data_IF_428923863082
#
_entry.id   IF_428923863082
#
_cell.length_a   1.000
_cell.length_b   1.000
_cell.length_c   1.000
_cell.angle_alpha   90.00
_cell.angle_beta   90.00
_cell.angle_gamma   90.00
#
_symmetry.space_group_name_H-M   'P 1'
#
loop_
_entity.id
_entity.type
_entity.pdbx_description
1 polymer ?
#
# COMPACT_ATOMS: atom_id res chain seq x y z
N UNK A 1 21.65 20.29 -3.98
CA UNK A 1 20.19 20.08 -2.80
C UNK A 1 20.70 19.89 -1.61
N UNK A 2 19.98 20.92 -0.80
CA UNK A 2 20.12 20.41 0.79
C UNK A 2 19.34 18.77 1.44
N UNK A 3 20.17 18.32 2.00
CA UNK A 3 19.50 16.68 2.26
C UNK A 3 18.19 16.93 3.30
N UNK A 4 17.81 18.04 3.69
CA UNK A 4 16.34 18.91 4.17
C UNK A 4 15.59 18.83 3.22
N UNK A 5 15.78 19.44 1.68
CA UNK A 5 15.03 19.42 0.71
C UNK A 5 14.35 18.13 0.11
N UNK A 6 15.51 17.50 0.09
CA UNK A 6 15.29 16.07 -0.20
C UNK A 6 14.89 15.43 0.26
N UNK A 7 14.73 15.10 1.75
CA UNK A 7 13.74 14.46 2.59
C UNK A 7 12.20 15.06 2.75
N UNK A 8 12.27 16.51 2.67
CA UNK A 8 10.70 17.07 2.36
C UNK A 8 10.15 16.58 1.00
N UNK A 9 10.68 16.98 0.25
CA UNK A 9 10.33 16.29 -1.54
C UNK A 9 10.03 14.78 -1.16
N UNK A 10 10.48 13.81 -1.10
CA UNK A 10 10.32 12.33 -0.49
C UNK A 10 9.68 12.21 0.22
N UNK A 11 8.70 13.29 1.43
CA UNK A 11 7.72 13.10 2.41
C UNK A 11 6.53 13.19 1.19
N UNK A 12 6.76 14.63 0.72
CA UNK A 12 5.42 15.02 0.36
C UNK A 12 4.89 13.89 -1.12
N UNK A 13 5.37 13.55 -1.88
CA UNK A 13 5.57 12.45 -3.01
C UNK A 13 4.34 11.17 -1.91
N UNK A 14 5.10 10.95 -0.35
CA UNK A 14 4.51 9.72 -0.10
C UNK A 14 3.00 10.14 0.75
N UNK A 15 3.00 11.37 0.97
CA UNK A 15 1.54 11.91 1.20
C UNK A 15 0.30 12.30 0.20
N UNK A 16 0.75 12.47 -0.85
CA UNK A 16 0.63 12.72 -1.96
C UNK A 16 0.02 11.32 -2.55
N UNK A 17 0.40 9.85 -2.11
CA UNK A 17 0.31 8.13 -2.51
C UNK A 17 -0.67 8.00 -1.63
N UNK A 18 -0.42 8.03 0.08
CA UNK A 18 -1.15 8.02 0.61
C UNK A 18 -2.83 8.79 0.55
N UNK A 19 -2.77 10.42 0.12
CA UNK A 19 -4.38 10.29 -0.47
C UNK A 19 -4.95 9.62 -1.45
N UNK A 20 -4.15 9.63 -2.70
CA UNK A 20 -4.31 8.51 -3.63
C UNK A 20 -4.99 7.17 -3.14
N UNK A 21 -4.23 6.24 -2.21
CA UNK A 21 -5.06 5.20 -1.48
C UNK A 21 -5.90 5.55 -0.42
N UNK A 22 -6.64 6.40 0.48
CA UNK A 22 -7.01 7.09 0.76
C UNK A 22 -8.66 7.89 -0.30
N UNK A 23 -8.61 7.82 -1.23
CA UNK A 23 -9.62 8.18 -1.80
C UNK A 23 -9.93 6.64 -2.60
N UNK A 24 -9.40 5.88 -2.64
CA UNK A 24 -9.77 4.62 -3.44
C UNK A 24 -10.69 3.99 -2.53
N UNK A 25 -10.01 4.51 -0.84
CA UNK A 25 -10.58 3.32 0.13
C UNK A 25 -11.89 4.27 0.38
N UNK A 26 -11.95 5.39 0.25
CA UNK A 26 -13.27 6.10 0.29
C UNK A 26 -14.21 6.00 -0.77
N UNK A 27 -14.12 5.15 -1.84
CA UNK A 27 -14.90 4.95 -2.69
C UNK A 27 -15.39 3.52 -2.59
N UNK A 28 -14.52 2.54 -1.67
CA UNK A 28 -15.22 1.32 -1.05
C UNK A 28 -14.06 0.37 -1.76
N UNK A 29 -13.16 0.38 -2.30
CA UNK A 29 -11.90 -0.76 -2.48
C UNK A 29 -11.60 -1.32 -1.77
N UNK A 30 -10.98 -1.88 -1.72
CA UNK A 30 -10.44 -2.89 -0.98
C UNK A 30 -8.95 -3.25 -1.24
N UNK A 31 -8.01 -2.92 -0.41
CA UNK A 31 -7.03 -2.97 0.12
C UNK A 31 -6.28 -4.10 0.36
N UNK A 32 -5.30 -5.33 -0.31
CA UNK A 32 -4.83 -5.82 0.02
C UNK A 32 -3.38 -5.74 0.84
N UNK A 33 -3.38 -6.57 1.27
CA UNK A 33 -2.04 -6.35 2.05
C UNK A 33 -1.67 -8.09 2.91
N UNK A 34 -0.34 -8.14 3.32
CA UNK A 34 -0.08 -10.23 3.36
C UNK A 34 -0.07 -9.07 4.93
N UNK A 35 -0.06 -8.90 6.03
CA UNK A 35 -0.26 -8.97 7.37
C UNK A 35 -0.96 -7.86 8.16
N UNK A 36 -1.56 -8.64 9.23
CA UNK A 36 -1.93 -7.49 10.25
C UNK A 36 -1.14 -6.34 11.25
N UNK A 37 0.07 -6.45 10.80
CA UNK A 37 0.74 -5.34 10.92
C UNK A 37 0.57 -4.63 9.92
N UNK A 38 0.68 -4.70 8.87
CA UNK A 38 0.42 -3.73 7.79
C UNK A 38 -0.80 -2.97 7.66
N UNK A 39 -2.04 -3.46 7.79
CA UNK A 39 -3.18 -2.97 8.00
C UNK A 39 -2.89 -1.60 9.60
N UNK A 40 -2.55 -1.94 10.30
CA UNK A 40 -1.80 -1.16 11.66
C UNK A 40 -1.27 -0.02 11.29
N UNK A 41 -0.12 -0.24 10.15
CA UNK A 41 0.88 0.66 9.56
C UNK A 41 0.23 1.24 8.85
N UNK A 42 -0.70 1.10 8.07
CA UNK A 42 -1.64 2.13 7.17
C UNK A 42 -2.84 3.20 7.95
N UNK A 43 -3.64 1.99 9.30
CA UNK A 43 -4.18 2.98 10.05
C UNK A 43 -3.87 3.69 10.71
N UNK A 44 -2.53 4.04 11.10
CA UNK A 44 -1.91 4.73 11.84
C UNK A 44 -1.14 6.00 11.06
N UNK A 45 -1.21 5.97 9.82
CA UNK A 45 -1.50 7.05 8.75
C UNK A 45 -2.53 7.46 8.08
N UNK A 46 -3.14 7.02 8.90
CA UNK A 46 -4.85 7.73 8.81
C UNK A 46 -5.57 7.17 7.68
N UNK A 47 -4.93 5.64 7.07
CA UNK A 47 -5.63 4.73 6.13
C UNK A 47 -6.99 4.15 6.76
N UNK A 48 -8.21 4.55 6.41
CA UNK A 48 -9.05 3.77 6.67
C UNK A 48 -9.74 2.68 5.70
N UNK A 49 -10.70 2.04 5.70
CA UNK A 49 -11.40 1.10 4.75
C UNK A 49 -11.12 -0.06 5.12
N UNK A 50 -11.87 -0.94 3.46
CA UNK A 50 -12.09 -2.65 3.76
C UNK A 50 -10.42 -3.03 3.46
N UNK A 51 -9.95 -3.51 4.12
CA UNK A 51 -8.74 -4.58 4.01
C UNK A 51 -8.79 -5.59 3.99
N UNK A 52 -8.24 -6.57 3.30
CA UNK A 52 -8.45 -8.21 3.42
C UNK A 52 -6.81 -8.65 3.06
N UNK A 53 -6.51 -9.57 4.17
CA UNK A 53 -5.04 -10.37 4.26
C UNK A 53 -4.96 -11.73 3.15
N UNK A 54 -3.99 -11.89 2.29
CA UNK A 54 -3.79 -12.59 1.37
C UNK A 54 -3.13 -13.94 2.24
N UNK A 55 -3.06 -13.78 2.95
CA UNK A 55 -2.33 -15.14 4.13
C UNK A 55 -2.98 -16.46 4.44
N UNK A 56 -4.37 -16.61 4.24
CA UNK A 56 -5.16 -17.53 5.27
C UNK A 56 -5.66 -18.58 3.77
N UNK A 57 -5.61 -18.24 2.82
CA UNK A 57 -6.42 -19.41 1.94
C UNK A 57 -5.50 -19.05 0.41
N UNK A 58 -6.12 -20.21 -0.47
CA UNK A 58 -5.76 -20.02 -1.75
C UNK A 58 -5.60 -18.58 -2.76
N UNK A 59 -5.09 -18.52 -3.00
CA UNK A 59 -4.77 -17.31 -3.58
C UNK A 59 -6.12 -16.76 -4.73
N UNK A 60 -6.03 -17.94 -5.45
CA UNK A 60 -7.56 -18.21 -6.29
C UNK A 60 -8.83 -17.69 -5.85
N UNK A 61 -9.30 -18.43 -4.49
CA UNK A 61 -10.01 -19.05 -3.95
C UNK A 61 -10.30 -17.11 -3.11
N UNK A 62 -9.41 -16.77 -3.01
CA UNK A 62 -9.21 -15.73 -2.22
C UNK A 62 -9.65 -14.12 -3.26
N UNK A 63 -8.95 -14.55 -4.64
CA UNK A 63 -9.20 -13.58 -5.49
C UNK A 63 -10.62 -13.47 -6.23
N UNK A 64 -11.09 -15.15 -6.26
CA UNK A 64 -12.51 -15.16 -6.96
C UNK A 64 -13.33 -14.73 -5.62
N UNK A 65 -13.37 -15.16 -4.40
CA UNK A 65 -14.05 -14.09 -3.38
C UNK A 65 -14.35 -12.67 -3.89
N UNK A 66 -13.22 -11.96 -3.63
CA UNK A 66 -12.86 -10.47 -3.68
C UNK A 66 -13.73 -10.27 -5.11
N UNK A 67 -13.11 -10.62 -6.03
CA UNK A 67 -13.97 -10.29 -7.66
C UNK A 67 -15.39 -10.02 -7.60
N UNK A 68 -16.19 -11.21 -7.06
CA UNK A 68 -17.35 -11.11 -6.88
C UNK A 68 -18.10 -10.02 -5.82
N UNK A 69 -17.81 -9.74 -5.11
CA UNK A 69 -17.93 -7.77 -4.92
C UNK A 69 -17.44 -7.12 -4.94
N UNK A 70 -17.01 -7.09 -6.44
CA UNK A 70 -17.46 -5.92 -7.28
C UNK A 70 -16.63 -4.50 -7.26
N UNK A 71 -16.34 -4.56 -6.45
CA UNK A 71 -15.17 -3.26 -5.60
C UNK A 71 -13.77 -3.09 -5.95
N UNK A 72 -13.55 -2.03 -6.46
CA UNK A 72 -12.01 -1.81 -6.78
C UNK A 72 -10.91 -2.47 -5.74
N UNK A 73 -10.24 -2.85 -6.36
CA UNK A 73 -8.59 -3.41 -6.05
C UNK A 73 -7.37 -2.80 -5.81
N UNK A 74 -6.82 -2.56 -4.10
CA UNK A 74 -5.42 -2.08 -4.52
C UNK A 74 -4.87 -2.90 -3.66
N UNK A 75 -3.74 -3.06 -4.78
CA UNK A 75 -2.80 -4.72 -3.86
C UNK A 75 -1.17 -3.84 -3.51
N UNK A 76 -1.25 -3.95 -2.42
CA UNK A 76 -0.63 -3.26 -1.51
C UNK A 76 0.45 -4.51 -0.80
N UNK A 77 1.31 -5.13 -1.17
CA UNK A 77 1.54 -6.48 -0.78
C UNK A 77 3.12 -5.42 -0.69
N UNK A 78 4.53 -6.19 0.47
CA UNK A 78 5.72 -5.75 0.36
C UNK A 78 6.28 -6.18 -1.04
N UNK A 79 7.50 -5.03 -0.82
CA UNK A 79 8.34 -4.73 -2.07
C UNK A 79 9.77 -5.81 -1.98
N UNK A 80 9.84 -6.65 -1.25
CA UNK A 80 10.21 -7.90 -0.92
C UNK A 80 10.34 -8.89 -2.14
N UNK A 81 11.11 -9.56 -2.13
CA UNK A 81 10.71 -10.77 -3.22
C UNK A 81 9.26 -11.66 -3.24
N UNK A 82 9.26 -11.79 -1.84
CA UNK A 82 7.78 -12.74 -2.07
C UNK A 82 6.90 -11.98 -1.82
N UNK A 83 6.65 -10.69 -1.84
CA UNK A 83 5.28 -9.71 -2.03
C UNK A 83 5.33 -9.29 -3.22
N UNK A 84 6.61 -9.37 -4.16
CA UNK A 84 6.95 -8.86 -5.78
C UNK A 84 5.62 -10.52 -6.24
N UNK A 85 5.89 -11.76 -5.99
CA UNK A 85 5.18 -12.55 -6.76
C UNK A 85 4.24 -12.93 -5.88
N UNK A 86 3.63 -12.67 -4.82
CA UNK A 86 2.44 -12.73 -4.49
C UNK A 86 1.18 -11.36 -5.14
N UNK A 87 1.97 -9.93 -5.54
CA UNK A 87 1.52 -9.09 -6.34
C UNK A 87 1.39 -9.36 -7.81
N UNK A 88 2.32 -10.04 -8.17
CA UNK A 88 1.86 -10.64 -9.61
C UNK A 88 0.80 -12.02 -9.76
N UNK A 89 0.99 -12.82 -9.05
CA UNK A 89 0.00 -13.82 -8.88
C UNK A 89 -1.30 -13.47 -8.55
N UNK A 90 -1.76 -12.33 -7.56
CA UNK A 90 -2.71 -11.65 -7.29
C UNK A 90 -3.65 -10.92 -8.58
N UNK A 91 -2.45 -10.15 -8.94
CA UNK A 91 -2.95 -9.66 -10.50
C UNK A 91 -3.46 -10.09 -11.74
N UNK A 92 -2.61 -11.64 -11.70
CA UNK A 92 -3.00 -12.63 -12.75
C UNK A 92 -4.64 -12.88 -12.56
N UNK A 93 -4.66 -13.40 -11.56
CA UNK A 93 -5.98 -14.07 -10.81
C UNK A 93 -7.20 -12.63 -10.80
N UNK A 94 -7.41 -11.62 -10.58
CA UNK A 94 -8.02 -10.89 -10.62
C UNK A 94 -7.91 -10.37 -11.94
N UNK A 95 -7.28 -10.47 -13.60
CA UNK A 95 -7.58 -10.37 -14.73
C UNK A 95 -8.45 -11.54 -15.12
N UNK A 96 -7.78 -12.50 -14.53
CA UNK A 96 -8.92 -13.69 -15.12
C UNK A 96 -10.52 -13.63 -15.05
N UNK A 97 -10.43 -12.86 -13.45
CA UNK A 97 -11.87 -12.71 -13.48
C UNK A 97 -12.43 -11.14 -13.86
N UNK A 98 -11.72 -10.46 -14.39
CA UNK A 98 -12.33 -9.50 -15.05
C UNK A 98 -12.42 -8.12 -14.33
N UNK A 99 -11.61 -8.35 -13.44
CA UNK A 99 -10.79 -7.36 -12.33
C UNK A 99 -9.57 -7.15 -12.57
N UNK A 100 -9.54 -5.42 -13.06
CA UNK A 100 -8.19 -4.91 -12.99
C UNK A 100 -7.58 -4.03 -11.51
N UNK A 101 -6.99 -4.59 -10.88
CA UNK A 101 -6.16 -3.90 -9.77
C UNK A 101 -5.61 -3.01 -10.01
N UNK A 102 -5.12 -2.46 -8.81
CA UNK A 102 -4.18 -0.65 -8.87
C UNK A 102 -3.37 -1.30 -8.43
N UNK A 103 -2.04 -1.22 -8.91
CA UNK A 103 -0.86 -1.24 -8.67
C UNK A 103 -0.12 -0.28 -8.23
N UNK A 104 -0.08 0.86 -9.38
CA UNK A 104 0.84 1.89 -8.99
C UNK A 104 1.00 2.43 -7.83
N UNK A 105 0.15 2.59 -6.72
CA UNK A 105 0.52 3.59 -5.43
C UNK A 105 1.41 2.78 -4.99
N UNK A 106 1.58 0.73 -4.83
CA UNK A 106 2.50 0.05 -4.31
C UNK A 106 4.05 -0.03 -5.69
N UNK A 107 3.65 0.58 -6.15
CA UNK A 107 5.00 0.79 -7.24
C UNK A 107 5.41 2.12 -6.50
N UNK A 108 5.13 2.91 -6.59
CA UNK A 108 5.23 4.23 -6.33
C UNK A 108 6.21 4.34 -5.22
N UNK A 109 5.49 3.78 -4.35
CA UNK A 109 5.94 3.86 -2.70
C UNK A 109 6.86 3.26 -2.82
N UNK A 110 7.45 1.66 -3.31
CA UNK A 110 8.44 1.02 -3.88
C UNK A 110 9.67 2.26 -3.92
N UNK A 111 9.32 2.50 -5.29
CA UNK A 111 10.34 3.45 -6.03
C UNK A 111 11.29 4.69 -4.77
N UNK A 112 9.83 5.14 -4.17
CA UNK A 112 10.40 6.73 -3.11
C UNK A 112 10.94 5.82 -2.08
N UNK A 113 10.67 4.46 -1.49
CA UNK A 113 10.90 3.57 -0.17
C UNK A 113 12.12 2.92 -0.13
N UNK A 114 11.97 1.90 -1.13
CA UNK A 114 13.07 0.94 -1.06
C UNK A 114 14.44 0.97 -0.70
N UNK A 115 14.80 2.09 -0.80
CA UNK A 115 16.37 2.11 0.08
C UNK A 115 16.31 2.05 1.76
N UNK A 116 14.91 2.53 2.23
CA UNK A 116 14.87 2.90 3.93
C UNK A 116 14.32 1.68 4.04
N UNK A 117 13.02 1.14 3.71
CA UNK A 117 12.39 -0.18 3.97
C UNK A 117 12.01 -0.96 2.83
N UNK A 118 11.44 -1.97 3.04
CA UNK A 118 11.57 -3.29 2.31
C UNK A 118 9.25 -3.74 2.39
N UNK A 119 8.60 -3.32 3.43
CA UNK A 119 7.48 -4.06 3.80
C UNK A 119 6.68 -2.51 4.27
N UNK A 120 5.45 -2.65 4.24
CA UNK A 120 4.33 -1.81 4.25
C UNK A 120 4.07 -1.78 6.01
N UNK A 121 4.67 -2.47 6.46
CA UNK A 121 4.36 -2.77 8.15
C UNK A 121 5.53 -1.39 8.59
N UNK A 122 6.54 -1.52 7.69
CA UNK A 122 7.66 -0.39 8.62
C UNK A 122 7.18 1.09 7.87
N UNK A 123 6.25 1.16 6.74
CA UNK A 123 6.08 2.57 6.18
C UNK A 123 5.64 3.62 7.24
N UNK A 124 4.59 3.36 8.46
CA UNK A 124 4.11 4.67 9.61
C UNK A 124 5.75 4.83 9.91
N UNK A 125 6.56 4.05 10.30
CA UNK A 125 7.51 4.56 11.18
C UNK A 125 8.46 5.07 10.28
N UNK A 126 9.04 5.13 8.75
CA UNK A 126 9.24 5.68 8.31
C UNK A 126 8.76 7.17 7.53
N UNK A 127 7.67 7.20 7.48
CA UNK A 127 6.78 8.48 7.02
C UNK A 127 7.01 9.37 8.77
N UNK A 128 7.05 9.04 9.41
CA UNK A 128 6.87 9.68 11.16
C UNK A 128 8.23 10.19 11.45
N UNK A 129 9.24 9.51 10.91
CA UNK A 129 10.85 9.67 10.87
C UNK A 129 10.79 10.70 9.80
N UNK A 130 10.18 10.66 8.73
CA UNK A 130 10.62 11.73 7.60
C UNK A 130 10.18 13.76 7.92
N UNK A 131 8.77 13.23 8.52
CA UNK A 131 7.88 14.08 9.30
C UNK A 131 8.61 14.91 10.62
N UNK A 132 9.52 14.69 11.16
CA UNK A 132 10.45 14.92 12.13
C UNK A 132 11.52 15.52 11.68
N UNK A 133 12.21 14.81 10.63
CA UNK A 133 13.26 15.64 10.06
C UNK A 133 13.31 17.21 8.98
N UNK A 134 11.91 17.41 8.57
CA UNK A 134 11.23 17.89 7.85
C UNK A 134 10.31 19.16 8.67
N UNK A 135 10.48 19.04 9.91
CA UNK A 135 9.83 20.24 10.68
C UNK A 135 8.06 19.87 10.79
N UNK A 136 7.58 18.90 10.15
CA UNK A 136 6.23 18.70 9.65
C UNK A 136 5.54 17.87 10.63
N UNK A 137 5.66 18.58 11.58
CA UNK A 137 4.66 18.01 12.62
C UNK A 137 3.15 17.62 12.69
N UNK A 138 2.76 16.72 12.62
CA UNK A 138 1.12 15.97 12.28
C UNK A 138 0.67 16.82 13.50
N UNK A 139 -0.48 17.79 13.30
CA UNK A 139 -0.93 17.95 14.43
C UNK A 139 -2.45 16.57 14.91
#
# INVERSE_FOLDING_TARGET
MSDLEIYRKRLERIEELLSELSEYSGRGAIIIVEGKRDVLSLKRLGIEGNFELATHQSLFNFSEKISRLGSEVVILTDWDRRGDILAIKLSEYFQSFGLKPELEIRNKLRLISQKEIKDVESLYTYVSKLRLKTGSCSK
#
